data_IF_409951722342
#
_entry.id   IF_409951722342
#
_cell.length_a   1.000
_cell.length_b   1.000
_cell.length_c   1.000
_cell.angle_alpha   90.00
_cell.angle_beta   90.00
_cell.angle_gamma   90.00
#
_symmetry.space_group_name_H-M   'P 1'
#
loop_
_entity.id
_entity.type
_entity.pdbx_description
1 polymer ?
#
# COMPACT_ATOMS: atom_id res chain seq x y z
N UNK A 1 25.11 -39.76 7.03
CA UNK A 1 25.28 -38.69 5.81
C UNK A 1 24.95 -38.35 4.39
N UNK A 2 23.80 -37.45 4.29
CA UNK A 2 22.75 -37.35 2.96
C UNK A 2 23.08 -35.84 3.06
N UNK A 3 24.04 -35.95 1.75
CA UNK A 3 24.88 -33.84 1.00
C UNK A 3 23.44 -34.15 -0.10
N UNK A 4 22.19 -33.74 0.44
CA UNK A 4 21.57 -32.87 -0.32
C UNK A 4 21.72 -31.75 -0.89
N UNK A 5 23.07 -31.24 -1.49
CA UNK A 5 22.78 -29.18 -1.50
C UNK A 5 22.15 -28.33 -1.97
N UNK A 6 21.34 -27.98 -0.90
CA UNK A 6 20.06 -26.93 -0.57
C UNK A 6 20.17 -26.36 -2.04
N UNK A 7 18.84 -26.52 -2.26
CA UNK A 7 18.41 -25.62 -3.68
C UNK A 7 17.56 -24.83 -2.84
N UNK A 8 18.43 -23.13 -2.74
CA UNK A 8 17.58 -21.88 -2.40
C UNK A 8 16.58 -22.03 -3.13
N UNK A 9 15.00 -21.89 -2.41
CA UNK A 9 13.64 -22.28 -2.99
C UNK A 9 13.70 -20.67 -3.11
N UNK A 10 13.05 -19.95 -4.36
CA UNK A 10 12.53 -19.05 -4.35
C UNK A 10 11.06 -18.31 -5.21
N UNK A 11 10.53 -17.43 -4.28
CA UNK A 11 9.15 -17.29 -5.37
C UNK A 11 9.55 -16.46 -6.25
N UNK A 12 9.05 -16.19 -7.57
CA UNK A 12 8.83 -15.46 -9.03
C UNK A 12 7.72 -14.93 -9.38
N UNK A 13 7.01 -13.42 -9.46
CA UNK A 13 6.14 -13.48 -9.65
C UNK A 13 6.08 -13.13 -11.04
N UNK A 14 5.04 -13.59 -11.83
CA UNK A 14 5.12 -13.37 -13.30
C UNK A 14 4.17 -11.98 -13.48
N UNK A 15 4.87 -11.21 -14.80
CA UNK A 15 4.62 -9.58 -14.88
C UNK A 15 4.26 -9.79 -16.34
N UNK A 16 2.78 -9.22 -16.30
CA UNK A 16 2.55 -9.56 -18.18
C UNK A 16 2.35 -7.57 -18.11
N UNK A 17 3.31 -7.09 -18.71
CA UNK A 17 2.80 -5.41 -19.03
C UNK A 17 1.87 -5.40 -20.37
N UNK A 18 1.16 -4.26 -19.99
CA UNK A 18 0.62 -4.18 -21.68
C UNK A 18 0.70 -3.72 -22.90
N UNK A 19 1.63 -3.23 -22.58
CA UNK A 19 2.80 -3.18 -24.03
C UNK A 19 3.96 -4.06 -24.43
N UNK A 20 4.00 -5.59 -23.52
CA UNK A 20 5.24 -6.14 -23.75
C UNK A 20 4.34 -7.54 -24.64
N UNK A 21 5.31 -8.16 -25.65
CA UNK A 21 4.43 -9.67 -26.27
C UNK A 21 4.52 -10.77 -25.38
N UNK A 22 5.32 -10.77 -24.47
CA UNK A 22 5.57 -12.07 -23.47
C UNK A 22 5.57 -11.16 -21.82
N UNK A 23 5.24 -12.23 -21.28
CA UNK A 23 5.78 -12.41 -19.71
C UNK A 23 6.67 -12.34 -18.97
N UNK A 24 7.35 -11.66 -18.29
CA UNK A 24 8.42 -11.80 -17.66
C UNK A 24 8.31 -11.93 -15.38
N UNK A 25 9.47 -12.94 -15.57
CA UNK A 25 9.36 -13.69 -14.21
C UNK A 25 10.26 -12.65 -13.32
N UNK A 26 9.88 -12.39 -12.66
CA UNK A 26 11.08 -11.10 -11.20
C UNK A 26 10.26 -12.02 -9.82
N UNK A 27 11.84 -12.84 -9.28
CA UNK A 27 11.72 -12.77 -7.94
C UNK A 27 11.65 -11.36 -6.73
N UNK A 28 10.97 -11.65 -5.32
CA UNK A 28 11.22 -10.11 -4.67
C UNK A 28 12.39 -9.44 -4.58
N UNK A 29 13.66 -10.06 -4.80
CA UNK A 29 14.76 -9.92 -4.60
C UNK A 29 15.24 -8.51 -6.27
N UNK A 30 14.85 -9.02 -7.23
CA UNK A 30 14.77 -8.22 -8.02
C UNK A 30 14.17 -7.03 -8.32
N UNK A 31 12.52 -6.79 -7.28
CA UNK A 31 12.14 -5.92 -6.85
C UNK A 31 12.89 -4.77 -5.75
N UNK A 32 13.40 -5.35 -5.07
CA UNK A 32 14.52 -4.83 -4.16
C UNK A 32 15.73 -4.26 -4.80
N UNK A 33 16.23 -5.20 -5.53
CA UNK A 33 17.25 -3.87 -6.58
C UNK A 33 16.91 -2.87 -7.50
N UNK A 34 15.67 -2.99 -7.56
CA UNK A 34 15.10 -2.21 -8.59
C UNK A 34 14.57 -0.36 -7.71
N UNK A 35 13.54 -1.29 -6.85
CA UNK A 35 13.55 -0.25 -5.79
C UNK A 35 14.99 0.61 -5.47
N UNK A 36 16.27 0.17 -4.53
CA UNK A 36 17.46 0.44 -4.65
C UNK A 36 18.13 1.43 -5.57
N UNK A 37 17.51 1.14 -6.82
CA UNK A 37 17.83 2.33 -7.91
C UNK A 37 16.92 3.20 -7.99
N UNK A 38 15.73 3.14 -7.63
CA UNK A 38 14.98 4.16 -7.81
C UNK A 38 15.40 5.60 -6.81
N UNK A 39 15.12 4.56 -5.67
CA UNK A 39 15.81 5.82 -4.40
C UNK A 39 17.08 6.59 -4.64
N UNK A 40 18.24 6.05 -5.44
CA UNK A 40 19.47 6.41 -5.47
C UNK A 40 19.07 7.67 -6.57
N UNK A 41 18.40 6.88 -7.40
CA UNK A 41 18.09 8.34 -8.75
C UNK A 41 17.49 9.31 -8.46
N UNK A 42 16.34 9.15 -8.20
CA UNK A 42 15.51 9.82 -7.70
C UNK A 42 15.35 10.91 -5.98
N UNK A 43 15.72 11.84 -6.17
CA UNK A 43 15.42 12.72 -4.70
C UNK A 43 14.66 13.33 -3.97
N UNK A 44 14.05 14.11 -4.95
CA UNK A 44 12.34 14.70 -5.06
C UNK A 44 11.22 14.07 -5.58
N UNK A 45 11.18 12.72 -5.46
CA UNK A 45 10.04 12.18 -6.08
C UNK A 45 10.01 11.32 -4.98
N UNK A 46 8.68 10.69 -4.49
CA UNK A 46 8.02 10.07 -3.69
C UNK A 46 8.18 8.53 -3.77
N UNK A 47 9.02 7.78 -3.73
CA UNK A 47 9.54 6.40 -4.30
C UNK A 47 8.02 5.33 -3.61
N UNK A 48 7.39 4.43 -4.09
CA UNK A 48 6.28 3.84 -3.23
C UNK A 48 7.27 3.00 -2.65
N UNK A 49 6.76 2.95 -1.68
CA UNK A 49 8.00 1.43 -0.44
C UNK A 49 7.43 -0.20 -0.47
N UNK A 50 8.30 -0.67 -1.14
CA UNK A 50 8.31 -2.37 -1.12
C UNK A 50 7.66 -2.74 0.46
N UNK A 51 6.72 -3.95 0.11
CA UNK A 51 6.80 -4.85 1.36
C UNK A 51 7.48 -5.50 1.88
N UNK A 52 7.64 -5.58 3.57
CA UNK A 52 8.72 -6.02 4.19
C UNK A 52 9.87 -7.42 3.49
N UNK A 53 10.71 -7.50 4.05
CA UNK A 53 11.13 -8.29 3.93
C UNK A 53 11.36 -9.85 5.43
N UNK A 54 10.98 -10.72 4.48
CA UNK A 54 10.79 -11.40 6.52
C UNK A 54 11.48 -12.75 5.81
N UNK A 55 12.64 -13.36 6.87
CA UNK A 55 13.55 -14.25 6.86
C UNK A 55 12.65 -15.44 7.14
N UNK A 56 11.50 -15.43 8.79
CA UNK A 56 11.08 -16.48 8.95
C UNK A 56 9.23 -16.70 8.39
N UNK A 57 8.83 -17.77 7.93
CA UNK A 57 7.72 -17.87 7.62
C UNK A 57 7.41 -17.27 6.19
N UNK A 58 8.64 -17.13 5.33
CA UNK A 58 8.39 -16.93 3.84
C UNK A 58 7.63 -17.57 3.13
N UNK A 59 7.04 -18.30 3.96
CA UNK A 59 6.05 -19.36 2.62
C UNK A 59 4.82 -20.10 3.04
N UNK A 60 5.03 -19.04 3.89
CA UNK A 60 3.46 -18.78 4.49
C UNK A 60 2.48 -17.69 3.59
N UNK A 61 0.69 -18.91 3.62
CA UNK A 61 0.13 -18.67 2.42
C UNK A 61 -0.44 -17.24 2.59
N UNK A 62 -0.39 -16.51 3.66
CA UNK A 62 -0.39 -15.31 4.57
C UNK A 62 -0.51 -14.16 4.07
N UNK A 63 1.04 -14.61 3.86
CA UNK A 63 2.37 -13.34 4.31
C UNK A 63 2.64 -13.77 2.65
N UNK A 64 2.27 -14.31 1.52
CA UNK A 64 2.61 -14.54 -0.09
C UNK A 64 1.56 -13.46 -0.44
N UNK A 65 0.14 -14.02 -0.13
CA UNK A 65 -0.61 -13.10 -0.79
C UNK A 65 -0.56 -12.00 -0.22
N UNK A 66 -0.47 -11.72 0.85
CA UNK A 66 -0.55 -9.67 1.41
C UNK A 66 1.00 -8.99 0.30
N UNK A 67 1.85 -10.02 0.47
CA UNK A 67 3.48 -10.18 0.04
C UNK A 67 2.99 -9.22 -1.69
N UNK A 68 2.21 -9.89 -2.36
CA UNK A 68 1.46 -9.53 -3.52
C UNK A 68 0.41 -8.98 -3.91
N UNK A 69 -0.26 -8.69 -3.34
CA UNK A 69 -0.96 -7.66 -3.09
C UNK A 69 -0.98 -6.50 -2.98
N UNK A 70 0.19 -6.06 -2.02
CA UNK A 70 1.10 -4.98 -1.97
C UNK A 70 2.04 -4.54 -2.99
N UNK A 71 2.78 -5.86 -3.67
CA UNK A 71 3.51 -5.31 -4.99
C UNK A 71 2.72 -5.12 -6.03
N UNK A 72 1.69 -5.13 -6.33
CA UNK A 72 0.33 -4.92 -7.25
C UNK A 72 0.39 -3.68 -6.78
N UNK A 73 -0.27 -2.73 -5.50
CA UNK A 73 -0.22 -1.67 -5.35
C UNK A 73 1.38 -0.78 -5.56
N UNK A 74 2.14 -1.29 -5.62
CA UNK A 74 3.37 -0.55 -5.97
C UNK A 74 3.59 -0.78 -7.47
N UNK A 75 3.19 -1.77 -8.22
CA UNK A 75 3.13 -1.89 -9.64
C UNK A 75 2.13 -0.98 -10.67
N UNK A 76 1.17 -0.72 -9.41
CA UNK A 76 0.17 -0.14 -10.04
C UNK A 76 0.86 1.78 -9.76
N UNK A 77 1.22 2.05 -8.69
CA UNK A 77 1.69 3.09 -8.48
C UNK A 77 2.93 3.50 -9.70
N UNK A 78 3.99 2.49 -9.52
CA UNK A 78 5.23 2.93 -10.51
C UNK A 78 4.72 3.28 -11.60
N UNK A 79 3.61 2.53 -12.69
CA UNK A 79 3.28 2.40 -13.85
C UNK A 79 2.20 3.53 -14.03
N UNK A 80 1.52 4.36 -12.64
CA UNK A 80 0.33 5.33 -13.08
C UNK A 80 1.47 6.81 -12.82
N UNK A 81 2.69 6.41 -12.34
CA UNK A 81 3.57 7.61 -11.87
C UNK A 81 4.20 8.56 -13.45
N UNK A 82 4.31 9.42 -13.96
CA UNK A 82 4.48 10.05 -14.80
C UNK A 82 6.27 10.27 -15.30
N UNK A 83 7.31 10.16 -14.19
CA UNK A 83 8.41 9.98 -14.20
C UNK A 83 8.78 8.75 -14.50
N UNK A 84 8.51 8.04 -13.09
CA UNK A 84 8.70 6.47 -12.38
C UNK A 84 8.64 5.46 -13.29
N UNK A 85 7.38 5.71 -14.11
CA UNK A 85 6.90 4.70 -15.15
C UNK A 85 7.62 4.50 -16.54
N UNK A 86 8.38 5.78 -16.54
CA UNK A 86 9.68 6.26 -17.94
C UNK A 86 10.98 5.65 -17.68
N UNK A 87 11.11 5.68 -16.27
CA UNK A 87 12.78 5.31 -15.91
C UNK A 87 13.10 3.99 -16.58
N UNK A 88 14.38 3.96 -17.27
CA UNK A 88 14.47 2.53 -18.20
C UNK A 88 15.13 1.75 -17.01
N UNK A 89 16.08 1.34 -16.33
CA UNK A 89 15.97 0.43 -15.34
C UNK A 89 14.40 -0.41 -15.02
N UNK A 90 13.32 0.51 -14.85
CA UNK A 90 12.29 -0.21 -14.84
C UNK A 90 11.60 -0.72 -16.22
N UNK A 91 11.55 -0.02 -17.37
CA UNK A 91 11.21 -0.12 -18.56
C UNK A 91 11.99 -1.53 -19.02
N UNK A 92 13.40 -1.85 -18.37
CA UNK A 92 14.30 -2.82 -18.46
C UNK A 92 13.70 -3.78 -17.64
N UNK A 93 13.25 -3.53 -16.67
CA UNK A 93 12.79 -4.33 -15.49
C UNK A 93 11.38 -5.19 -16.14
N UNK A 94 10.76 -4.56 -16.80
CA UNK A 94 9.50 -5.01 -17.43
C UNK A 94 9.46 -5.83 -18.85
N UNK A 95 10.60 -5.91 -19.43
CA UNK A 95 10.46 -5.80 -20.91
C UNK A 95 11.50 -6.85 -21.03
N UNK A 96 12.81 -7.40 -20.33
CA UNK A 96 14.01 -8.04 -20.41
C UNK A 96 13.51 -9.52 -19.90
N UNK A 97 13.46 -10.18 -21.31
CA UNK A 97 13.53 -11.96 -21.31
C UNK A 97 14.88 -12.98 -21.26
N UNK A 98 15.64 -12.22 -21.65
CA UNK A 98 16.99 -12.92 -22.03
C UNK A 98 18.10 -12.50 -20.40
N UNK A 99 18.53 -13.68 -19.41
CA UNK A 99 19.18 -13.49 -18.55
C UNK A 99 21.01 -12.77 -18.35
N UNK A 100 21.26 -12.87 -19.75
CA UNK A 100 22.37 -12.42 -19.99
C UNK A 100 22.22 -10.53 -20.36
N UNK A 101 21.26 -10.19 -20.91
CA UNK A 101 20.43 -8.78 -21.40
C UNK A 101 20.35 -8.24 -19.61
N UNK A 102 19.71 -9.38 -18.66
CA UNK A 102 19.55 -8.79 -17.52
C UNK A 102 20.31 -8.40 -16.81
N UNK A 103 21.44 -8.89 -16.71
CA UNK A 103 22.96 -8.79 -15.95
C UNK A 103 23.48 -7.12 -16.73
N UNK A 104 23.45 -6.75 -18.19
CA UNK A 104 23.91 -6.20 -18.77
C UNK A 104 22.79 -4.48 -18.39
N UNK A 105 21.77 -5.13 -18.57
CA UNK A 105 21.15 -3.83 -18.22
C UNK A 105 20.79 -3.73 -16.53
N UNK A 106 20.99 -4.45 -16.01
CA UNK A 106 21.24 -3.95 -14.66
C UNK A 106 22.67 -3.68 -13.82
N UNK A 107 23.83 -3.79 -14.44
CA UNK A 107 25.14 -2.91 -14.71
C UNK A 107 24.99 -1.37 -15.62
N UNK A 108 24.37 -1.40 -16.73
CA UNK A 108 24.06 -0.10 -16.90
C UNK A 108 23.09 0.76 -16.09
N UNK A 109 22.19 0.55 -15.83
CA UNK A 109 21.22 0.98 -14.46
C UNK A 109 21.98 1.35 -13.62
N UNK A 110 22.99 0.75 -12.80
CA UNK A 110 23.62 1.05 -11.58
C UNK A 110 25.19 1.95 -12.08
N UNK A 111 25.13 2.39 -13.24
CA UNK A 111 26.22 3.28 -13.82
C UNK A 111 25.73 4.61 -14.21
N UNK A 112 25.12 4.79 -13.70
CA UNK A 112 23.70 6.06 -14.14
C UNK A 112 25.01 7.11 -13.88
N UNK A 113 24.84 8.19 -14.45
CA UNK A 113 25.52 9.15 -13.28
C UNK A 113 24.50 10.01 -13.32
N UNK A 114 23.35 10.61 -14.06
CA UNK A 114 22.16 11.39 -13.85
C UNK A 114 21.68 11.12 -12.79
N UNK A 115 21.91 10.68 -11.33
CA UNK A 115 21.10 10.45 -10.04
C UNK A 115 21.36 11.87 -9.42
N UNK A 116 20.27 11.56 -8.64
CA UNK A 116 20.71 12.90 -7.16
C UNK A 116 20.32 14.33 -7.80
N UNK A 117 20.64 14.75 -7.73
CA UNK A 117 20.91 16.60 -8.17
C UNK A 117 21.24 16.85 -9.46
N UNK A 118 21.97 15.39 -9.99
CA UNK A 118 22.01 15.68 -11.61
C UNK A 118 20.94 15.47 -12.40
N UNK A 119 20.26 14.59 -12.19
CA UNK A 119 18.70 14.30 -12.41
C UNK A 119 17.91 15.69 -12.71
N UNK A 120 18.15 16.51 -12.00
CA UNK A 120 17.58 17.42 -11.59
C UNK A 120 17.63 18.38 -13.50
N UNK A 121 18.82 18.00 -13.47
CA UNK A 121 19.01 18.64 -15.23
C UNK A 121 18.62 17.81 -16.45
N UNK A 122 17.58 17.47 -15.92
CA UNK A 122 16.68 15.70 -17.65
C UNK A 122 15.56 16.39 -17.49
N UNK A 123 14.87 17.60 -16.47
CA UNK A 123 13.21 17.99 -16.65
C UNK A 123 13.41 19.56 -17.05
N UNK A 124 12.54 19.84 -18.02
CA UNK A 124 12.37 21.53 -18.23
C UNK A 124 11.62 21.63 -17.67
N UNK A 125 11.99 23.23 -17.11
CA UNK A 125 10.71 23.83 -16.42
C UNK A 125 10.20 24.70 -17.17
N UNK A 126 8.77 25.11 -16.56
CA UNK A 126 8.04 25.98 -17.36
C UNK A 126 8.88 27.63 -17.09
N UNK A 127 8.70 28.77 -18.39
CA UNK A 127 9.43 29.76 -17.91
C UNK A 127 8.71 30.68 -17.36
N UNK A 128 7.67 30.31 -16.54
CA UNK A 128 6.66 31.58 -15.57
C UNK A 128 7.31 31.65 -14.59
N UNK A 129 7.65 32.93 -14.15
CA UNK A 129 8.69 33.27 -13.01
C UNK A 129 7.39 33.11 -11.51
N UNK A 130 8.01 32.43 -10.41
CA UNK A 130 7.17 31.87 -9.26
C UNK A 130 8.22 33.20 -8.50
N UNK A 131 7.44 33.65 -6.98
CA UNK A 131 8.05 33.80 -5.90
C UNK A 131 8.58 32.82 -5.63
N UNK A 132 9.84 32.53 -4.46
CA UNK A 132 10.13 31.33 -3.84
C UNK A 132 10.25 31.55 -2.39
N UNK A 133 9.44 32.98 -2.12
CA UNK A 133 8.79 32.81 -0.94
C UNK A 133 7.05 32.36 -0.77
N UNK A 134 6.27 32.46 -1.96
CA UNK A 134 5.33 31.77 -2.03
C UNK A 134 5.42 30.47 -2.12
N UNK A 135 6.39 29.66 -3.31
CA UNK A 135 6.60 28.27 -3.40
C UNK A 135 7.48 27.65 -1.60
N UNK A 136 7.80 28.10 -0.61
CA UNK A 136 8.41 28.02 0.56
C UNK A 136 7.26 28.04 1.21
N UNK A 137 6.22 28.66 1.29
CA UNK A 137 5.13 29.10 2.43
C UNK A 137 3.67 27.86 1.70
N UNK A 138 4.09 27.27 0.27
CA UNK A 138 3.23 26.29 -0.40
C UNK A 138 4.07 25.10 0.44
N UNK A 139 4.91 24.67 0.43
CA UNK A 139 6.20 23.55 1.29
C UNK A 139 5.52 23.41 2.21
N UNK A 140 5.69 24.46 3.02
CA UNK A 140 5.64 24.21 4.42
C UNK A 140 3.91 23.77 4.87
N UNK A 141 3.29 24.64 4.22
CA UNK A 141 1.69 24.14 4.15
C UNK A 141 1.45 22.75 3.77
N UNK A 142 2.35 21.89 2.84
CA UNK A 142 2.42 20.18 2.65
C UNK A 142 3.00 19.73 3.91
N UNK A 143 4.29 20.73 4.35
CA UNK A 143 4.93 19.41 5.39
C UNK A 143 3.83 19.06 6.59
N UNK A 144 3.47 20.48 7.06
CA UNK A 144 1.85 20.39 8.20
C UNK A 144 1.37 19.40 7.96
N UNK A 145 0.13 19.60 6.45
CA UNK A 145 -0.25 18.24 6.15
C UNK A 145 -0.27 17.14 5.70
N UNK A 146 1.68 17.08 5.36
CA UNK A 146 1.92 15.32 5.70
C UNK A 146 2.11 14.84 6.84
N UNK A 147 2.50 15.65 7.17
CA UNK A 147 2.55 15.00 9.26
C UNK A 147 0.73 15.01 9.72
N UNK A 148 0.49 15.73 9.61
CA UNK A 148 -1.40 15.06 10.09
C UNK A 148 -1.87 14.09 9.61
N UNK A 149 -1.50 13.67 7.77
CA UNK A 149 -1.70 12.93 7.18
C UNK A 149 -1.38 11.59 7.75
N UNK A 150 0.00 11.50 8.25
CA UNK A 150 0.80 10.31 8.64
C UNK A 150 0.08 9.89 9.98
N UNK A 151 -0.22 10.62 11.19
CA UNK A 151 -0.88 10.44 12.52
C UNK A 151 -2.02 9.97 11.85
N UNK A 152 -2.47 10.53 11.01
CA UNK A 152 -4.12 9.64 10.82
C UNK A 152 -4.11 8.73 9.67
N UNK A 153 -2.90 8.15 8.91
CA UNK A 153 -2.81 7.19 8.77
C UNK A 153 -2.77 5.80 9.49
N UNK A 154 -1.58 6.28 10.40
CA UNK A 154 -1.28 5.58 11.43
C UNK A 154 -2.28 5.09 12.34
N UNK A 155 -3.34 5.72 12.84
CA UNK A 155 -4.34 5.96 13.33
C UNK A 155 -5.08 5.01 12.89
N UNK A 156 -5.97 4.90 12.00
CA UNK A 156 -6.89 4.56 10.97
C UNK A 156 -5.71 3.06 10.83
N UNK A 157 -4.82 2.82 10.52
CA UNK A 157 -4.43 1.12 10.16
C UNK A 157 -4.33 0.76 11.39
N UNK A 158 -3.76 1.07 12.57
CA UNK A 158 -4.08 0.44 13.75
C UNK A 158 -5.60 0.04 13.99
N UNK A 159 -6.47 0.83 14.31
CA UNK A 159 -7.61 0.66 14.39
C UNK A 159 -8.10 -0.70 13.62
N UNK A 160 -7.77 -0.51 12.30
CA UNK A 160 -8.18 -1.32 11.06
C UNK A 160 -7.74 -3.44 11.44
N UNK A 161 -6.51 -2.86 12.41
CA UNK A 161 -5.70 -4.37 12.54
C UNK A 161 -6.23 -4.66 14.11
N UNK A 162 -6.53 -3.77 14.78
CA UNK A 162 -7.49 -4.13 16.16
C UNK A 162 -8.81 -5.28 15.45
N UNK A 163 -9.49 -4.12 14.38
CA UNK A 163 -10.74 -4.93 13.84
C UNK A 163 -10.56 -6.33 13.37
N UNK A 164 -9.13 -6.10 12.28
CA UNK A 164 -8.83 -7.80 11.85
C UNK A 164 -8.78 -8.79 12.92
N UNK A 165 -8.20 -8.65 14.45
CA UNK A 165 -8.57 -9.22 15.38
C UNK A 165 -9.85 -9.99 16.10
N UNK A 166 -9.97 -8.35 16.27
CA UNK A 166 -11.61 -8.76 16.69
C UNK A 166 -12.76 -9.68 16.04
N UNK A 167 -12.39 -10.11 14.79
CA UNK A 167 -13.43 -10.62 13.68
C UNK A 167 -12.71 -12.35 14.08
N UNK A 168 -11.70 -12.41 13.98
CA UNK A 168 -10.83 -13.53 13.98
C UNK A 168 -11.29 -14.24 15.20
N UNK A 169 -10.95 -13.58 16.49
CA UNK A 169 -11.20 -13.68 18.04
C UNK A 169 -12.53 -13.85 18.56
N UNK A 170 -12.43 -12.68 18.84
CA UNK A 170 -13.77 -11.96 19.63
C UNK A 170 -15.39 -12.15 18.94
N UNK A 171 -15.45 -11.60 18.12
CA UNK A 171 -16.87 -11.46 16.96
C UNK A 171 -17.40 -13.08 16.48
N UNK A 172 -16.40 -13.51 16.38
CA UNK A 172 -16.47 -15.63 15.81
C UNK A 172 -16.89 -16.24 17.13
N UNK A 173 -16.32 -15.75 18.37
CA UNK A 173 -16.15 -16.55 19.68
C UNK A 173 -17.92 -16.58 20.52
N UNK A 174 -18.22 -15.24 20.53
CA UNK A 174 -19.63 -14.94 21.22
C UNK A 174 -20.71 -15.45 20.00
N UNK A 175 -20.32 -15.16 18.72
CA UNK A 175 -21.64 -15.78 17.60
C UNK A 175 -21.48 -17.86 17.84
N UNK A 176 -20.24 -18.22 18.15
CA UNK A 176 -20.02 -20.06 18.49
C UNK A 176 -20.83 -19.59 19.72
N UNK A 177 -20.61 -19.51 20.96
CA UNK A 177 -21.40 -19.40 22.30
C UNK A 177 -22.60 -19.62 22.03
N UNK A 178 -23.77 -18.53 21.30
CA UNK A 178 -24.78 -18.35 21.42
C UNK A 178 -25.50 -19.36 20.68
N UNK A 179 -24.84 -19.80 19.21
CA UNK A 179 -24.76 -21.25 18.66
C UNK A 179 -24.70 -22.63 19.38
N UNK A 180 -23.49 -22.75 20.11
CA UNK A 180 -23.42 -24.16 21.13
C UNK A 180 -24.79 -23.90 22.30
N UNK A 181 -25.01 -22.56 22.79
CA UNK A 181 -26.19 -22.76 23.68
C UNK A 181 -27.58 -22.98 22.77
N UNK A 182 -27.07 -22.83 21.91
CA UNK A 182 -29.18 -22.96 21.22
C UNK A 182 -29.29 -24.45 21.04
N UNK A 183 -27.94 -24.92 20.52
CA UNK A 183 -27.78 -26.55 20.36
C UNK A 183 -27.98 -27.16 21.73
N UNK A 184 -27.56 -26.70 23.28
CA UNK A 184 -27.70 -27.55 24.70
C UNK A 184 -29.21 -27.40 24.96
N UNK A 185 -30.03 -26.40 24.49
CA UNK A 185 -31.73 -26.35 25.01
C UNK A 185 -31.90 -27.55 23.74
N UNK A 186 -31.38 -27.50 22.34
CA UNK A 186 -32.06 -28.59 21.81
C UNK A 186 -32.01 -29.77 22.23
N UNK A 187 -30.67 -30.28 22.57
CA UNK A 187 -30.41 -31.44 23.09
C UNK A 187 -31.50 -31.55 24.52
N UNK A 188 -31.35 -30.36 25.25
CA UNK A 188 -32.24 -31.10 26.59
C UNK A 188 -33.81 -31.26 26.27
N UNK A 189 -34.55 -30.50 25.14
CA UNK A 189 -35.66 -30.93 25.09
C UNK A 189 -35.53 -32.10 24.38
N UNK A 190 -35.04 -33.00 23.61
CA UNK A 190 -34.46 -33.77 23.42
C UNK A 190 -34.79 -35.44 24.54
N UNK A 191 -35.01 -34.98 25.50
CA UNK A 191 -34.44 -35.87 27.03
C UNK A 191 -35.65 -36.26 27.32
N UNK A 192 -37.04 -36.21 26.92
CA UNK A 192 -37.95 -36.38 27.55
C UNK A 192 -39.04 -36.29 26.07
N UNK A 193 -38.98 -37.77 25.48
CA UNK A 193 -39.56 -38.15 24.58
C UNK A 193 -41.12 -37.75 24.05
N UNK A 194 -41.86 -38.46 24.88
CA UNK A 194 -43.18 -38.02 24.76
C UNK A 194 -44.06 -37.10 24.53
N UNK A 195 -43.22 -35.74 25.28
CA UNK A 195 -43.61 -34.21 25.36
C UNK A 195 -42.64 -33.61 24.09
N UNK A 196 -42.02 -34.12 23.72
CA UNK A 196 -40.82 -33.20 22.97
C UNK A 196 -41.73 -33.21 21.32
N UNK A 197 -41.03 -31.80 20.52
CA UNK A 197 -41.46 -31.54 19.36
C UNK A 197 -40.74 -31.59 18.32
N UNK A 198 -39.90 -33.01 17.80
CA UNK A 198 -38.86 -33.07 16.79
C UNK A 198 -38.46 -31.98 15.96
N UNK A 199 -39.80 -31.45 15.67
CA UNK A 199 -39.66 -29.90 14.81
C UNK A 199 -39.05 -29.04 14.82
N UNK A 200 -39.45 -28.64 16.38
CA UNK A 200 -39.24 -27.38 16.99
C UNK A 200 -37.56 -27.43 17.68
N UNK A 201 -37.64 -28.98 18.00
CA UNK A 201 -36.20 -29.06 18.23
C UNK A 201 -35.28 -28.94 17.06
N UNK A 202 -35.11 -29.91 16.18
CA UNK A 202 -34.58 -29.66 14.83
C UNK A 202 -34.32 -27.93 14.59
N UNK A 203 -35.44 -27.08 14.51
CA UNK A 203 -35.21 -25.59 14.14
C UNK A 203 -34.52 -24.82 15.38
N UNK A 204 -34.64 -25.09 16.77
CA UNK A 204 -33.66 -24.83 17.28
C UNK A 204 -31.73 -25.14 16.87
N UNK A 205 -31.75 -26.25 16.96
CA UNK A 205 -30.68 -26.69 16.47
C UNK A 205 -29.85 -25.95 15.02
N UNK A 206 -30.89 -26.01 14.27
CA UNK A 206 -30.75 -25.75 13.02
C UNK A 206 -29.91 -24.05 13.27
N UNK A 207 -31.10 -23.60 14.11
CA UNK A 207 -30.57 -21.81 14.38
C UNK A 207 -29.01 -21.95 15.13
N UNK A 208 -28.72 -22.93 16.22
CA UNK A 208 -27.40 -23.42 16.49
C UNK A 208 -26.27 -23.51 15.68
N UNK A 209 -26.49 -24.01 14.94
CA UNK A 209 -25.55 -24.51 13.59
C UNK A 209 -25.12 -22.93 13.16
N UNK A 210 -26.38 -21.73 12.52
CA UNK A 210 -26.45 -20.99 12.14
C UNK A 210 -25.72 -19.83 12.37
N UNK A 211 -26.00 -19.74 13.71
CA UNK A 211 -24.67 -18.89 14.45
C UNK A 211 -23.41 -19.44 14.85
N UNK A 212 -23.08 -20.66 14.57
CA UNK A 212 -21.55 -20.88 14.53
C UNK A 212 -21.07 -20.71 13.08
N UNK A 213 -22.27 -20.64 12.42
CA UNK A 213 -21.57 -20.51 11.00
C UNK A 213 -20.86 -18.72 10.74
N UNK A 214 -22.25 -18.15 11.22
CA UNK A 214 -21.99 -16.97 10.97
C UNK A 214 -21.06 -16.01 12.33
N UNK A 215 -20.37 -17.23 13.02
CA UNK A 215 -19.07 -16.92 13.51
C UNK A 215 -17.89 -16.86 12.54
N UNK A 216 -18.38 -18.16 11.85
CA UNK A 216 -17.11 -18.49 10.44
C UNK A 216 -17.20 -17.21 9.70
N UNK A 217 -17.96 -16.68 8.88
CA UNK A 217 -18.20 -15.33 8.24
C UNK A 217 -17.71 -14.14 8.88
N UNK A 218 -17.51 -14.20 9.98
CA UNK A 218 -16.75 -12.66 11.39
C UNK A 218 -15.35 -13.12 10.52
N UNK A 219 -15.01 -13.95 11.10
CA UNK A 219 -13.97 -14.67 11.11
C UNK A 219 -12.66 -14.63 9.49
N UNK A 220 -13.56 -14.81 8.72
CA UNK A 220 -13.10 -15.00 7.37
C UNK A 220 -13.11 -13.33 6.91
N UNK A 221 -14.33 -12.32 7.11
CA UNK A 221 -14.71 -11.81 6.27
C UNK A 221 -13.82 -10.53 6.36
N UNK A 222 -12.49 -10.11 7.27
CA UNK A 222 -10.95 -9.62 6.72
C UNK A 222 -10.78 -9.36 5.32
N UNK A 223 -10.62 -10.27 5.17
CA UNK A 223 -9.75 -11.00 3.78
C UNK A 223 -10.63 -10.39 2.58
N UNK A 224 -11.75 -9.66 2.97
CA UNK A 224 -12.49 -9.18 1.99
C UNK A 224 -12.39 -8.13 2.26
N UNK A 225 -12.11 -7.21 2.89
CA UNK A 225 -12.26 -5.59 3.31
C UNK A 225 -11.18 -5.13 3.38
N UNK A 226 -11.04 -5.51 5.19
CA UNK A 226 -10.38 -4.95 5.65
C UNK A 226 -8.36 -4.86 5.71
N UNK A 227 -8.04 -6.13 4.43
CA UNK A 227 -6.82 -6.44 4.39
C UNK A 227 -6.89 -5.37 3.33
N UNK A 228 -7.31 -5.25 2.08
CA UNK A 228 -6.94 -4.10 1.05
C UNK A 228 -6.77 -2.99 1.46
N UNK A 229 -7.89 -2.25 2.43
CA UNK A 229 -7.87 -1.18 3.09
C UNK A 229 -6.30 -0.95 3.92
N UNK A 230 -5.90 -2.20 4.27
CA UNK A 230 -4.57 -2.15 5.45
C UNK A 230 -3.49 -1.94 4.12
N UNK A 231 -3.60 -2.80 3.18
CA UNK A 231 -2.98 -2.86 2.15
C UNK A 231 -2.50 -1.53 1.06
N UNK A 232 -3.72 -0.74 1.13
CA UNK A 232 -3.46 0.59 0.86
C UNK A 232 -3.07 1.94 1.70
N UNK A 233 -3.53 1.37 2.90
CA UNK A 233 -2.69 2.21 4.20
C UNK A 233 -1.06 2.62 4.30
N UNK A 234 -0.72 1.18 4.06
CA UNK A 234 0.36 0.40 3.95
C UNK A 234 1.35 1.06 2.91
N UNK A 235 0.47 1.39 1.41
CA UNK A 235 1.37 2.13 0.61
C UNK A 235 1.53 3.66 0.95
N UNK A 236 0.33 4.13 1.58
CA UNK A 236 0.20 5.80 1.70
C UNK A 236 1.47 5.86 2.92
N UNK A 237 1.92 5.14 3.96
CA UNK A 237 3.18 5.20 5.33
C UNK A 237 4.12 5.33 4.15
N UNK A 238 4.30 4.55 3.36
CA UNK A 238 5.58 4.27 3.07
C UNK A 238 5.74 5.17 1.68
N UNK A 239 5.12 6.11 1.08
CA UNK A 239 4.70 7.55 0.64
C UNK A 239 5.36 8.60 1.32
N UNK A 240 4.56 8.90 2.72
CA UNK A 240 4.85 9.75 3.32
C UNK A 240 6.03 10.09 4.26
N UNK A 241 6.73 8.72 4.60
CA UNK A 241 7.70 8.77 5.16
C UNK A 241 9.18 9.03 4.08
N UNK A 242 8.99 9.50 2.65
CA UNK A 242 9.99 10.19 2.21
C UNK A 242 9.94 11.44 1.93
N UNK A 243 8.66 12.61 2.05
CA UNK A 243 8.59 13.50 2.70
C UNK A 243 9.69 14.78 3.06
N UNK A 244 9.77 14.00 4.84
CA UNK A 244 10.79 14.69 5.56
C UNK A 244 11.93 15.18 5.06
N UNK A 245 12.70 14.10 4.00
CA UNK A 245 13.92 14.24 3.32
C UNK A 245 13.88 14.99 2.29
N UNK A 246 12.49 15.14 1.51
CA UNK A 246 12.30 15.97 0.40
C UNK A 246 12.43 17.27 0.95
N UNK A 247 11.50 17.02 1.69
CA UNK A 247 11.55 19.22 2.35
C UNK A 247 12.35 19.21 3.02
N UNK A 248 13.23 18.90 3.84
CA UNK A 248 14.64 18.92 3.84
C UNK A 248 15.42 19.67 3.17
N UNK A 249 15.22 18.90 1.97
CA UNK A 249 16.17 18.95 0.94
C UNK A 249 15.72 20.14 0.26
N UNK A 250 14.58 20.43 0.33
CA UNK A 250 14.04 22.11 -0.36
C UNK A 250 14.34 22.73 0.80
N UNK A 251 14.13 22.94 1.96
CA UNK A 251 14.40 23.66 2.38
C UNK A 251 15.71 24.78 3.13
N UNK A 252 16.58 23.44 2.40
CA UNK A 252 18.15 23.76 2.35
C UNK A 252 18.35 24.54 1.54
N UNK A 253 17.74 24.69 0.09
CA UNK A 253 17.86 25.16 -1.40
C UNK A 253 17.51 26.52 -0.82
N UNK A 254 16.16 27.10 -0.10
CA UNK A 254 15.75 27.98 -0.04
C UNK A 254 16.74 28.81 0.89
N UNK A 255 17.38 28.01 1.96
CA UNK A 255 18.11 28.51 2.99
C UNK A 255 19.46 29.09 1.92
N UNK A 256 19.87 28.21 1.16
CA UNK A 256 20.98 28.41 0.16
C UNK A 256 21.08 29.89 -0.56
N UNK A 257 19.62 29.87 -1.30
CA UNK A 257 19.61 30.93 -2.01
C UNK A 257 19.74 32.30 -1.42
N UNK A 258 18.96 32.56 0.02
CA UNK A 258 18.92 33.77 0.76
C UNK A 258 20.56 33.99 0.99
N UNK A 259 21.40 33.06 1.73
CA UNK A 259 22.30 33.25 1.90
C UNK A 259 23.01 33.49 0.54
N UNK A 260 23.51 33.00 -0.24
CA UNK A 260 24.36 33.37 -1.80
C UNK A 260 23.81 34.90 -2.19
N UNK A 261 22.32 35.18 -2.24
CA UNK A 261 21.94 36.60 -2.37
C UNK A 261 22.82 37.85 -1.52
N UNK A 262 22.23 37.71 -0.52
CA UNK A 262 23.40 37.95 0.82
C UNK A 262 24.79 38.74 0.60
N UNK A 263 25.34 37.22 0.44
CA UNK A 263 26.82 37.25 -0.02
C UNK A 263 27.53 37.96 -1.51
N UNK A 264 26.61 37.59 -2.45
CA UNK A 264 26.54 38.82 -3.34
C UNK A 264 26.60 39.98 -3.29
N UNK A 265 25.39 40.41 -2.43
CA UNK A 265 24.99 41.94 -1.76
C UNK A 265 25.81 42.55 -0.80
N UNK A 266 27.03 41.87 -0.27
CA UNK A 266 28.17 41.81 0.08
C UNK A 266 29.67 41.96 -0.38
N UNK A 267 29.26 41.53 -1.55
CA UNK A 267 30.52 41.73 -2.90
C UNK A 267 31.64 40.14 -2.76
N UNK A 268 31.14 39.35 -1.92
CA UNK A 268 31.60 38.09 -1.44
C UNK A 268 31.47 36.92 -2.22
N UNK A 269 31.06 37.23 -3.34
CA UNK A 269 30.17 35.90 -4.42
C UNK A 269 29.89 36.60 -5.44
N UNK A 270 29.92 36.46 -6.71
CA UNK A 270 29.57 36.42 -8.14
C UNK A 270 28.16 36.74 -8.11
N UNK A 271 27.67 37.26 -8.44
CA UNK A 271 25.53 37.36 -8.86
C UNK A 271 25.78 36.54 -10.01
N UNK A 272 26.20 36.22 -11.19
CA UNK A 272 26.03 35.39 -11.74
C UNK A 272 26.07 33.81 -11.15
N UNK A 273 26.91 33.60 -9.94
CA UNK A 273 27.37 32.63 -9.02
C UNK A 273 25.49 32.35 -8.36
N UNK A 274 25.07 33.56 -7.79
CA UNK A 274 23.70 33.57 -6.95
C UNK A 274 22.68 33.47 -7.78
N UNK A 275 22.87 33.76 -8.69
CA UNK A 275 21.71 33.61 -10.08
C UNK A 275 21.56 31.73 -10.44
N UNK A 276 22.91 31.31 -10.48
CA UNK A 276 22.57 29.62 -10.52
C UNK A 276 22.29 28.95 -9.68
N UNK A 277 22.74 29.51 -8.59
CA UNK A 277 21.82 28.64 -7.33
C UNK A 277 20.19 29.07 -7.16
N UNK A 278 20.29 30.45 -7.35
CA UNK A 278 18.32 30.37 -7.38
C UNK A 278 17.51 29.76 -8.76
N UNK A 279 18.34 30.12 -9.63
CA UNK A 279 17.76 28.51 -10.97
C UNK A 279 18.03 27.34 -10.71
N UNK A 280 18.71 26.59 -10.16
CA UNK A 280 18.43 25.42 -9.34
C UNK A 280 17.38 24.83 -8.41
N UNK A 281 17.39 26.08 -7.71
CA UNK A 281 16.55 25.81 -6.49
C UNK A 281 15.36 26.25 -6.97
N UNK A 282 15.07 27.08 -7.84
CA UNK A 282 13.85 27.26 -8.48
C UNK A 282 13.16 25.87 -9.40
N UNK A 283 14.12 24.96 -10.30
CA UNK A 283 13.87 23.72 -10.97
C UNK A 283 13.43 22.75 -9.94
N UNK A 284 14.34 22.81 -8.62
CA UNK A 284 13.70 21.64 -7.57
C UNK A 284 12.07 22.00 -6.59
N UNK A 285 11.67 23.34 -6.66
CA UNK A 285 10.72 23.51 -5.82
C UNK A 285 9.23 23.07 -7.51
N UNK A 286 9.59 23.20 -8.48
CA UNK A 286 8.66 22.54 -9.51
C UNK A 286 8.64 21.23 -9.15
N UNK A 287 9.80 20.53 -9.38
CA UNK A 287 9.67 19.63 -9.42
C UNK A 287 9.17 18.95 -8.04
N UNK A 288 9.56 19.21 -6.92
CA UNK A 288 8.30 19.15 -6.10
C UNK A 288 7.14 19.48 -5.54
N UNK A 289 6.72 20.68 -6.45
CA UNK A 289 5.29 21.16 -6.24
C UNK A 289 4.38 19.75 -7.19
N UNK A 290 5.14 19.71 -8.29
CA UNK A 290 4.63 18.14 -9.26
C UNK A 290 4.20 17.22 -8.66
N UNK A 291 5.15 16.43 -8.13
CA UNK A 291 5.14 15.61 -7.18
C UNK A 291 3.75 15.82 -5.65
N UNK A 292 4.00 16.94 -5.37
CA UNK A 292 2.83 17.26 -4.50
C UNK A 292 1.88 16.95 -5.38
N UNK A 293 1.47 17.79 -5.52
CA UNK A 293 0.08 17.70 -7.18
C UNK A 293 -0.07 16.38 -7.50
N UNK A 294 1.32 15.32 -7.88
CA UNK A 294 0.70 13.60 -8.35
C UNK A 294 0.14 13.04 -7.26
N UNK A 295 0.85 13.12 -6.10
CA UNK A 295 0.75 12.83 -4.62
C UNK A 295 -1.11 12.99 -4.32
N UNK A 296 -1.32 14.25 -4.68
CA UNK A 296 -2.90 14.56 -4.22
C UNK A 296 -3.58 13.85 -4.85
N UNK A 297 -3.61 13.26 -6.62
CA UNK A 297 -4.48 13.20 -7.03
C UNK A 297 -4.32 11.72 -7.41
N UNK A 298 -3.47 11.41 -7.13
CA UNK A 298 -3.03 9.52 -6.80
C UNK A 298 -4.10 9.42 -5.33
N UNK A 299 -3.72 10.10 -4.17
CA UNK A 299 -4.56 10.57 -3.02
C UNK A 299 -5.72 10.13 -3.13
N UNK A 300 -6.58 11.07 -3.53
CA UNK A 300 -7.91 11.38 -3.88
C UNK A 300 -8.71 9.96 -4.71
N UNK A 301 -7.94 9.18 -5.17
CA UNK A 301 -8.35 8.64 -6.62
C UNK A 301 -8.34 6.92 -5.74
N UNK A 302 -7.14 6.98 -4.87
CA UNK A 302 -7.40 5.45 -4.41
C UNK A 302 -7.57 5.31 -3.20
N UNK A 303 -8.06 6.73 -1.99
CA UNK A 303 -8.50 6.69 -0.68
C UNK A 303 -10.57 6.83 -1.85
N UNK A 304 -10.90 7.05 -2.59
CA UNK A 304 -12.05 6.95 -2.93
C UNK A 304 -12.32 5.73 -3.06
N UNK A 305 -11.81 4.96 -3.74
CA UNK A 305 -11.60 3.24 -4.14
C UNK A 305 -11.51 2.29 -2.50
N UNK A 306 -10.73 2.75 -2.13
CA UNK A 306 -10.62 1.94 -0.55
C UNK A 306 -11.79 2.24 0.01
N UNK A 307 -12.60 3.39 0.33
CA UNK A 307 -13.61 3.71 1.18
C UNK A 307 -15.14 2.93 0.39
N UNK A 308 -14.87 2.86 -1.21
CA UNK A 308 -16.17 2.42 -2.10
C UNK A 308 -15.63 0.72 -1.67
N UNK A 309 -14.83 0.86 -1.78
CA UNK A 309 -14.52 -1.10 -1.84
C UNK A 309 -15.02 -1.75 -0.31
N UNK A 310 -14.29 -1.48 0.62
CA UNK A 310 -14.85 -1.34 2.12
C UNK A 310 -16.07 -1.27 2.58
N UNK A 311 -16.80 -0.31 1.95
CA UNK A 311 -18.32 -0.46 2.30
C UNK A 311 -19.20 -1.07 1.28
N UNK A 312 -18.71 -1.45 -0.10
CA UNK A 312 -19.51 -2.72 -0.88
C UNK A 312 -19.24 -3.88 -0.30
N UNK A 313 -17.84 -4.19 0.51
CA UNK A 313 -17.67 -5.40 0.80
C UNK A 313 -18.44 -5.93 2.18
N UNK A 314 -18.67 -4.51 2.94
CA UNK A 314 -19.66 -4.52 4.42
C UNK A 314 -20.98 -4.85 4.03
N UNK A 315 -21.23 -3.96 2.72
CA UNK A 315 -22.88 -4.63 2.45
C UNK A 315 -23.05 -5.85 2.68
N UNK A 316 -22.34 -6.00 1.21
CA UNK A 316 -22.65 -7.53 0.90
C UNK A 316 -21.86 -8.60 2.35
N UNK A 317 -21.37 -8.26 3.26
CA UNK A 317 -21.10 -9.09 4.53
C UNK A 317 -22.74 -8.87 5.10
N UNK A 318 -23.48 -7.87 5.61
CA UNK A 318 -24.19 -8.10 6.72
C UNK A 318 -25.56 -8.61 6.04
N UNK A 319 -25.62 -8.30 4.50
CA UNK A 319 -26.61 -9.05 3.72
C UNK A 319 -26.52 -10.78 3.35
N UNK A 320 -25.48 -10.96 3.81
CA UNK A 320 -25.40 -12.47 3.71
C UNK A 320 -25.39 -13.15 4.83
N UNK A 321 -25.23 -12.14 6.00
CA UNK A 321 -25.45 -12.74 7.85
C UNK A 321 -27.22 -12.73 7.96
N UNK A 322 -28.06 -11.65 7.65
CA UNK A 322 -29.06 -11.48 6.84
C UNK A 322 -29.71 -12.73 6.64
N UNK A 323 -29.65 -13.09 4.81
CA UNK A 323 -30.17 -14.05 4.82
C UNK A 323 -29.66 -15.45 5.36
N UNK A 324 -28.79 -15.24 6.11
CA UNK A 324 -28.61 -17.07 7.13
C UNK A 324 -29.72 -16.49 8.08
N UNK A 325 -30.09 -15.53 8.39
CA UNK A 325 -31.15 -15.40 9.81
C UNK A 325 -32.61 -15.71 9.41
N UNK A 326 -33.03 -15.15 8.09
CA UNK A 326 -33.90 -15.30 7.31
C UNK A 326 -33.82 -16.85 6.73
N UNK A 327 -32.99 -17.69 6.70
CA UNK A 327 -33.33 -19.09 6.29
C UNK A 327 -33.67 -19.58 7.54
N UNK A 328 -32.58 -19.27 8.72
CA UNK A 328 -32.82 -20.28 9.74
C UNK A 328 -34.50 -19.85 10.54
N UNK A 329 -35.59 -18.35 10.35
CA UNK A 329 -35.77 -18.38 11.33
C UNK A 329 -37.74 -19.24 10.00
N UNK A 330 -37.11 -19.36 8.70
CA UNK A 330 -38.46 -20.08 7.79
C UNK A 330 -38.39 -21.75 8.62
N UNK A 331 -37.20 -22.11 9.42
CA UNK A 331 -37.51 -23.32 9.80
C UNK A 331 -38.64 -22.99 11.13
N UNK A 332 -38.96 -22.52 11.92
CA UNK A 332 -39.81 -21.95 12.54
C UNK A 332 -41.34 -21.87 11.71
N UNK A 333 -41.80 -21.89 10.69
CA UNK A 333 -43.42 -21.10 10.17
C UNK A 333 -43.93 -22.35 9.72
N UNK A 334 -43.74 -23.79 10.04
CA UNK A 334 -44.63 -24.74 10.09
C UNK A 334 -44.68 -25.53 10.92
N UNK A 335 -44.10 -24.96 12.64
CA UNK A 335 -43.58 -25.76 14.01
C UNK A 335 -45.41 -25.38 14.30
#
# INVERSE_FOLDING_TARGET
QTKFKGIKSYISYKLTPTHAGSPVYRRYKHFDWLYNRLLHKFTVISVPHLPEKQATGRFEEDFIEKRKRRLILWMDHMTSHPVLSQYEGFQHFLSCLDDKQWKMGKRRAEKDEMVGASFLLTFQIPTEHQDLQDVEDRVDTFKAFSKKMDDSVLQLSTVASELVRKHVGGFRKEFQKLGSAFQAISHAFQMDPPFSSEALNSAISHTGRTYEAVGEMFAEQPKNDLFQMLDTLSLYQGLLSNFPDIIHLQKGAFAKVKESQRMSDEGRMAQDEADGIRRRCRVVGFALQAEMNHFHQRRELDFKHMMQNYLRQQILFYQRVGQQLEKTLRMYDSL
#
